data_IF_148976711518
#
_entry.id   IF_148976711518
#
_cell.length_a   1.000
_cell.length_b   1.000
_cell.length_c   1.000
_cell.angle_alpha   90.00
_cell.angle_beta   90.00
_cell.angle_gamma   90.00
#
_symmetry.space_group_name_H-M   'P 1'
#
loop_
_entity.id
_entity.type
_entity.pdbx_description
1 polymer ?
#
# COMPACT_ATOMS: atom_id res chain seq x y z
N UNK A 1 1.59 3.44 -1.07
CA UNK A 1 -0.02 3.76 -1.33
C UNK A 1 -0.01 4.56 -2.65
N UNK A 2 -1.08 4.94 -3.62
CA UNK A 2 -0.96 5.52 -5.28
C UNK A 2 -2.49 7.06 -4.86
N UNK A 3 -1.88 8.01 -5.77
CA UNK A 3 -2.83 8.58 -6.22
C UNK A 3 -3.65 8.13 -7.55
N UNK A 4 -4.96 7.74 -7.12
CA UNK A 4 -5.88 7.47 -7.75
C UNK A 4 -6.50 8.81 -8.78
N UNK A 5 -7.05 8.14 -9.98
CA UNK A 5 -7.79 8.65 -11.18
C UNK A 5 -8.53 9.95 -10.52
N UNK A 6 -9.04 9.25 -9.38
CA UNK A 6 -10.21 10.60 -8.80
C UNK A 6 -9.90 11.16 -7.92
N UNK A 7 -8.51 11.36 -7.68
CA UNK A 7 -8.09 12.54 -6.62
C UNK A 7 -7.74 11.76 -5.22
N UNK A 8 -7.99 10.78 -4.71
CA UNK A 8 -7.93 9.96 -3.23
C UNK A 8 -6.75 9.46 -3.52
N UNK A 9 -6.20 8.86 -2.25
CA UNK A 9 -5.13 8.23 -1.89
C UNK A 9 -5.39 6.61 -1.77
N UNK A 10 -5.31 5.32 -2.26
CA UNK A 10 -5.75 3.93 -2.27
C UNK A 10 -4.10 3.55 -2.01
N UNK A 11 -4.72 2.07 -1.85
CA UNK A 11 -3.43 1.18 -2.32
C UNK A 11 -3.57 0.46 -3.54
N UNK A 12 -2.71 -0.20 -3.92
CA UNK A 12 -2.69 -0.51 -5.37
C UNK A 12 -3.26 -1.84 -5.10
N UNK A 13 -3.89 -2.34 -6.76
CA UNK A 13 -5.38 -3.40 -6.29
C UNK A 13 -6.44 -3.05 -7.07
N UNK A 14 -7.60 -4.21 -7.46
CA UNK A 14 -8.51 -3.73 -7.96
C UNK A 14 -9.38 -4.94 -8.03
N UNK A 15 -10.40 -5.12 -9.25
CA UNK A 15 -11.46 -6.07 -9.39
C UNK A 15 -11.41 -7.46 -9.23
N UNK A 16 -11.02 -7.95 -8.27
CA UNK A 16 -10.72 -9.87 -8.98
C UNK A 16 -12.15 -10.25 -9.42
N UNK A 17 -11.63 -10.57 -10.93
CA UNK A 17 -12.72 -11.55 -11.71
C UNK A 17 -12.63 -13.34 -11.14
N UNK A 18 -14.04 -13.76 -11.14
CA UNK A 18 -14.10 -15.28 -10.40
C UNK A 18 -12.92 -16.37 -11.22
N UNK A 19 -12.98 -15.74 -13.06
CA UNK A 19 -11.81 -16.82 -13.63
C UNK A 19 -10.65 -16.87 -13.38
N UNK A 20 -10.20 -15.44 -12.34
CA UNK A 20 -8.87 -15.28 -11.87
C UNK A 20 -8.11 -16.93 -10.78
N UNK A 21 -9.46 -18.00 -10.88
CA UNK A 21 -8.85 -18.87 -10.04
C UNK A 21 -8.55 -18.64 -7.93
N UNK A 22 -8.30 -17.65 -7.81
CA UNK A 22 -8.54 -16.84 -6.67
C UNK A 22 -7.78 -15.88 -6.47
N UNK A 23 -8.45 -15.05 -5.13
CA UNK A 23 -8.58 -13.87 -4.96
C UNK A 23 -6.70 -13.12 -5.29
N UNK A 24 -5.85 -14.00 -4.54
CA UNK A 24 -4.34 -13.77 -5.08
C UNK A 24 -3.90 -13.71 -6.42
N UNK A 25 -4.57 -14.38 -7.21
CA UNK A 25 -4.18 -14.51 -8.34
C UNK A 25 -4.28 -13.45 -9.34
N UNK A 26 -5.77 -13.43 -8.72
CA UNK A 26 -6.67 -11.52 -9.41
C UNK A 26 -5.78 -10.36 -9.01
N UNK A 27 -5.45 -10.31 -7.80
CA UNK A 27 -4.58 -9.17 -6.73
C UNK A 27 -3.11 -9.02 -7.79
N UNK A 28 -2.28 -10.27 -7.63
CA UNK A 28 -1.45 -10.61 -8.85
C UNK A 28 -1.44 -9.83 -9.77
N UNK A 29 -2.28 -10.02 -10.80
CA UNK A 29 -3.11 -9.64 -12.07
C UNK A 29 -2.83 -7.78 -12.00
N UNK A 30 -4.17 -7.39 -11.03
CA UNK A 30 -3.92 -5.59 -10.94
C UNK A 30 -2.80 -5.11 -10.32
N UNK A 31 -2.24 -6.09 -9.52
CA UNK A 31 -0.70 -5.46 -8.89
C UNK A 31 0.17 -5.13 -10.20
N UNK A 32 0.51 -6.38 -11.20
CA UNK A 32 0.98 -6.33 -12.47
C UNK A 32 0.60 -5.18 -13.39
N UNK A 33 -0.70 -4.44 -13.56
CA UNK A 33 -1.24 -3.76 -14.54
C UNK A 33 -0.59 -2.47 -13.64
N UNK A 34 -1.08 -1.90 -12.72
CA UNK A 34 -0.62 -1.08 -11.70
C UNK A 34 0.91 -0.38 -11.85
N UNK A 35 1.33 -1.34 -11.43
CA UNK A 35 3.09 -1.09 -10.79
C UNK A 35 3.93 -1.62 -11.95
N UNK A 36 3.46 -2.87 -12.98
CA UNK A 36 4.50 -3.33 -14.08
C UNK A 36 5.29 -4.85 -13.06
N UNK A 37 5.69 -5.22 -13.88
CA UNK A 37 6.36 -6.60 -13.48
C UNK A 37 7.12 -7.45 -11.94
N UNK A 38 7.62 -5.83 -11.58
CA UNK A 38 8.81 -6.07 -10.57
C UNK A 38 7.55 -6.14 -9.40
N UNK A 39 6.22 -6.00 -9.47
CA UNK A 39 5.18 -6.31 -8.57
C UNK A 39 4.34 -7.60 -8.60
N UNK A 40 4.24 -8.28 -10.07
CA UNK A 40 4.00 -9.35 -10.21
C UNK A 40 4.62 -10.62 -9.86
N UNK A 41 6.58 -10.25 -9.46
CA UNK A 41 7.04 -11.28 -9.07
C UNK A 41 6.72 -11.66 -7.52
N UNK A 42 6.47 -10.11 -6.57
CA UNK A 42 5.79 -10.24 -5.03
C UNK A 42 5.36 -11.55 -5.09
N UNK A 43 5.77 -12.46 -4.10
CA UNK A 43 5.02 -13.67 -3.89
C UNK A 43 4.11 -13.28 -2.78
N UNK A 44 2.73 -13.13 -3.61
CA UNK A 44 1.63 -12.91 -2.52
C UNK A 44 0.90 -14.55 -1.85
N UNK A 45 0.83 -14.30 -0.81
CA UNK A 45 0.06 -15.43 0.04
C UNK A 45 -0.82 -15.31 0.40
N UNK A 46 -1.49 -16.23 1.08
CA UNK A 46 -2.96 -15.93 2.22
C UNK A 46 -2.53 -15.73 3.47
N UNK A 47 -1.51 -15.79 3.78
CA UNK A 47 -0.54 -15.30 5.04
C UNK A 47 -0.65 -13.89 5.13
N UNK A 48 -0.65 -13.19 4.13
CA UNK A 48 -0.24 -12.15 3.67
C UNK A 48 -1.68 -11.26 3.54
N UNK A 49 -2.72 -11.70 4.08
CA UNK A 49 -4.14 -11.42 4.64
C UNK A 49 -4.20 -10.93 5.39
N UNK A 50 -5.27 -9.90 5.62
CA UNK A 50 -5.23 -8.70 6.68
C UNK A 50 -7.19 -8.70 7.46
N UNK A 51 -7.46 -8.39 5.99
CA UNK A 51 -8.93 -8.01 6.37
C UNK A 51 -9.92 -8.02 5.47
N UNK A 52 -11.73 -8.24 5.48
CA UNK A 52 -12.44 -7.92 4.39
C UNK A 52 -13.40 -6.91 5.00
N UNK A 53 -13.61 -5.71 4.32
CA UNK A 53 -14.70 -4.90 4.76
C UNK A 53 -16.38 -4.76 3.10
N UNK A 54 -16.76 -5.38 4.01
CA UNK A 54 -18.24 -4.78 2.90
C UNK A 54 -18.54 -3.28 3.27
N UNK A 55 -18.87 -2.32 1.70
CA UNK A 55 -19.34 -1.36 1.75
C UNK A 55 -21.03 -1.05 1.95
N UNK A 56 -21.56 -0.12 2.75
CA UNK A 56 -22.57 0.06 1.89
C UNK A 56 -23.41 0.46 1.11
N UNK A 57 -24.11 -0.27 0.77
CA UNK A 57 -24.40 0.46 -1.16
C UNK A 57 -23.90 -0.60 -1.53
N UNK A 58 -23.05 -0.79 -2.88
CA UNK A 58 -22.85 -1.66 -4.05
C UNK A 58 -22.23 -3.45 -3.04
N UNK A 59 -22.29 -4.12 -4.23
CA UNK A 59 -22.19 -5.87 -3.61
C UNK A 59 -20.71 -5.85 -3.49
N UNK A 60 -19.87 -5.23 -3.38
CA UNK A 60 -18.44 -5.30 -3.14
C UNK A 60 -18.01 -5.51 -1.75
N UNK A 61 -16.96 -6.30 -1.35
CA UNK A 61 -15.86 -6.46 -0.75
C UNK A 61 -14.96 -6.30 -0.46
N UNK A 62 -13.72 -5.61 0.00
CA UNK A 62 -13.17 -4.92 -0.24
C UNK A 62 -11.83 -6.13 1.00
N UNK A 63 -10.98 -6.57 -0.21
CA UNK A 63 -10.14 -7.71 0.34
C UNK A 63 -8.81 -6.68 0.16
N UNK A 64 -8.26 -7.01 2.03
CA UNK A 64 -6.87 -6.29 2.12
C UNK A 64 -5.51 -7.40 2.28
N UNK A 65 -4.56 -7.33 1.89
CA UNK A 65 -3.51 -7.81 1.71
C UNK A 65 -2.07 -6.71 2.33
N UNK A 66 -1.21 -7.31 3.02
CA UNK A 66 -0.07 -6.76 3.81
C UNK A 66 1.47 -7.60 3.02
N UNK A 67 1.59 -6.79 2.53
CA UNK A 67 3.43 -8.02 2.56
C UNK A 67 4.58 -7.13 2.62
N UNK A 68 5.19 -7.64 3.00
CA UNK A 68 6.73 -6.91 4.05
C UNK A 68 7.71 -7.14 2.84
N UNK A 69 8.35 -6.24 2.17
CA UNK A 69 9.29 -6.22 1.16
C UNK A 69 10.83 -6.01 1.53
N UNK A 70 11.29 -6.56 0.93
CA UNK A 70 12.96 -5.50 1.52
C UNK A 70 12.89 -4.60 0.49
N UNK A 71 13.38 -3.88 0.88
CA UNK A 71 13.91 -2.12 0.35
C UNK A 71 14.22 -2.44 -0.96
N UNK A 72 15.45 -3.44 -1.26
CA UNK A 72 15.43 -3.43 -2.68
C UNK A 72 13.82 -3.59 -3.92
N UNK A 73 13.82 -5.04 -3.49
CA UNK A 73 11.98 -5.39 -4.28
C UNK A 73 10.95 -3.97 -3.60
N UNK A 74 10.96 -3.19 -2.89
CA UNK A 74 9.91 -1.97 -2.96
C UNK A 74 10.42 -0.98 -3.62
N UNK A 75 11.93 -0.83 -3.68
CA UNK A 75 12.70 0.37 -4.88
C UNK A 75 12.05 0.32 -6.47
N UNK A 76 12.16 -1.46 -6.78
CA UNK A 76 12.27 -1.85 -7.91
C UNK A 76 10.41 -1.96 -8.19
N UNK A 77 9.46 -1.41 -7.64
CA UNK A 77 8.70 -1.81 -7.82
C UNK A 77 8.15 0.14 -8.30
N UNK A 78 8.71 0.71 -7.36
CA UNK A 78 8.44 1.90 -7.37
C UNK A 78 9.26 2.67 -8.59
N UNK A 79 10.48 2.11 -9.29
CA UNK A 79 10.98 2.48 -10.75
C UNK A 79 9.92 1.58 -11.59
N UNK A 80 9.73 0.65 -11.56
CA UNK A 80 8.50 -0.16 -12.82
C UNK A 80 7.49 0.71 -12.45
N UNK A 81 6.55 1.38 -12.21
CA UNK A 81 5.02 1.73 -11.50
C UNK A 81 5.10 2.87 -12.59
N UNK A 82 6.14 4.10 -13.28
CA UNK A 82 5.45 4.74 -14.20
C UNK A 82 5.49 4.18 -15.47
N UNK A 83 6.31 3.43 -15.82
CA UNK A 83 6.01 2.77 -17.28
C UNK A 83 4.60 1.09 -17.23
N UNK A 84 4.05 0.86 -16.02
CA UNK A 84 2.97 0.27 -15.74
C UNK A 84 1.88 0.60 -16.41
N UNK A 85 0.78 -0.42 -17.30
CA UNK A 85 -0.46 0.07 -18.09
C UNK A 85 -1.12 1.02 -17.71
N UNK A 86 -1.28 1.15 -16.45
CA UNK A 86 -2.25 2.09 -15.50
C UNK A 86 -1.88 3.10 -15.27
N UNK A 87 -0.32 3.68 -15.30
CA UNK A 87 0.46 4.73 -15.15
C UNK A 87 -0.23 6.00 -15.90
N UNK A 88 -0.91 7.25 -14.91
CA UNK A 88 -0.84 8.05 -15.90
C UNK A 88 -2.98 8.11 -16.57
N UNK A 89 -3.42 6.95 -16.05
CA UNK A 89 -4.81 6.57 -16.33
C UNK A 89 -5.57 6.59 -14.92
N UNK A 90 -5.65 5.30 -14.61
CA UNK A 90 -6.27 5.02 -13.47
C UNK A 90 -5.51 5.49 -12.00
N UNK A 91 -3.96 5.23 -12.34
CA UNK A 91 -2.66 5.45 -11.00
C UNK A 91 -2.00 6.70 -11.34
N UNK A 92 -1.85 7.70 -10.68
CA UNK A 92 -1.40 9.02 -10.99
C UNK A 92 0.18 9.18 -10.19
N UNK A 93 0.30 8.19 -9.55
CA UNK A 93 1.37 8.14 -8.97
C UNK A 93 1.41 7.40 -7.73
N UNK A 94 3.26 6.35 -7.11
CA UNK A 94 3.16 6.14 -6.06
C UNK A 94 3.67 7.23 -5.04
N UNK A 95 3.00 6.91 -3.79
CA UNK A 95 3.85 7.78 -2.69
C UNK A 95 3.93 7.07 -1.51
N UNK A 96 5.17 6.82 -0.68
CA UNK A 96 5.38 6.82 0.03
C UNK A 96 5.28 7.41 1.82
N UNK A 97 4.04 6.12 2.65
CA UNK A 97 3.71 6.97 3.89
C UNK A 97 4.85 7.84 4.79
N UNK A 98 4.55 8.72 5.22
CA UNK A 98 5.47 9.00 5.98
C UNK A 98 5.40 8.48 7.54
N UNK A 99 5.80 7.30 8.43
CA UNK A 99 5.28 6.87 9.43
C UNK A 99 5.71 8.02 10.40
N UNK A 100 6.91 9.04 10.25
CA UNK A 100 7.32 10.01 11.75
C UNK A 100 6.42 10.74 11.79
N UNK A 101 6.24 11.82 12.91
CA UNK A 101 5.80 12.93 13.07
C UNK A 101 6.74 13.79 13.28
N UNK A 102 6.93 14.91 12.78
CA UNK A 102 7.83 16.40 12.81
C UNK A 102 7.78 17.16 14.20
N UNK A 103 8.51 17.55 14.60
CA UNK A 103 8.65 18.57 16.15
C UNK A 103 7.64 19.11 15.80
N UNK A 104 6.83 19.72 15.08
CA UNK A 104 5.77 20.98 15.36
C UNK A 104 4.31 19.80 15.64
N UNK A 105 4.51 18.57 15.50
CA UNK A 105 3.51 17.36 15.77
C UNK A 105 2.55 17.76 14.55
N UNK A 106 2.58 17.92 13.66
CA UNK A 106 1.66 18.16 12.40
C UNK A 106 2.01 17.61 11.26
N UNK A 107 3.77 17.94 11.34
CA UNK A 107 4.32 17.26 9.58
C UNK A 107 4.27 15.76 9.96
N UNK A 108 4.28 14.93 8.59
CA UNK A 108 4.85 13.76 8.51
C UNK A 108 3.62 12.52 8.35
N UNK A 109 3.00 12.11 9.33
CA UNK A 109 1.92 11.18 9.17
C UNK A 109 0.68 11.51 9.80
N UNK A 110 0.57 12.58 10.69
CA UNK A 110 -0.50 13.48 10.88
C UNK A 110 -0.97 14.02 9.76
N UNK A 111 -0.02 15.14 8.99
CA UNK A 111 -0.90 15.83 7.90
C UNK A 111 -0.78 15.10 6.77
N UNK A 112 -0.42 13.57 6.55
CA UNK A 112 -1.04 12.75 5.42
C UNK A 112 -2.16 12.01 5.52
N UNK A 113 -2.57 11.52 6.73
CA UNK A 113 -3.72 11.11 7.28
C UNK A 113 -5.17 12.44 6.85
N UNK A 114 -4.65 13.94 6.69
CA UNK A 114 -5.48 14.76 6.61
C UNK A 114 -5.57 14.32 4.57
N UNK A 115 -5.28 13.80 3.87
CA UNK A 115 -5.71 13.67 2.68
C UNK A 115 -6.86 12.99 2.40
N UNK A 116 -7.44 12.85 1.34
CA UNK A 116 -8.71 12.24 1.01
C UNK A 116 -8.27 10.96 0.36
N UNK A 117 -8.97 9.95 1.34
CA UNK A 117 -8.77 8.42 0.85
C UNK A 117 -10.14 7.91 0.13
N UNK A 118 -9.82 6.85 -0.65
CA UNK A 118 -10.73 5.79 -0.63
C UNK A 118 -11.02 5.06 -0.21
N UNK A 119 -12.51 4.66 -0.18
CA UNK A 119 -13.07 3.74 0.86
C UNK A 119 -12.89 3.32 2.22
N UNK A 120 -12.03 2.44 2.54
CA UNK A 120 -11.85 1.88 4.00
C UNK A 120 -9.96 2.59 3.85
N UNK A 121 -9.43 2.79 2.62
CA UNK A 121 -7.98 2.25 2.78
C UNK A 121 -6.80 3.39 4.01
N UNK A 122 -7.69 4.35 4.29
CA UNK A 122 -7.33 4.94 5.75
C UNK A 122 -7.18 4.47 7.15
N UNK A 123 -8.30 3.33 7.18
CA UNK A 123 -9.01 2.48 7.95
C UNK A 123 -7.65 1.21 8.15
N UNK A 124 -7.59 0.93 6.99
CA UNK A 124 -6.89 -0.51 6.48
C UNK A 124 -5.12 -0.01 7.21
N UNK A 125 -4.41 1.44 6.61
CA UNK A 125 -3.46 1.88 6.72
C UNK A 125 -3.22 1.94 8.02
N UNK A 126 -3.93 2.49 8.47
CA UNK A 126 -4.20 2.60 10.46
C UNK A 126 -3.94 1.13 11.30
N UNK A 127 -5.21 0.18 10.48
CA UNK A 127 -4.56 -1.20 11.14
C UNK A 127 -3.26 -1.49 10.81
N UNK A 128 -2.92 -1.39 9.66
CA UNK A 128 -1.58 -1.87 9.21
C UNK A 128 -0.03 -1.29 10.13
N UNK A 129 -0.56 -0.30 10.28
CA UNK A 129 0.94 0.63 10.61
C UNK A 129 0.65 0.68 12.40
N UNK A 130 -0.05 0.23 12.48
CA UNK A 130 -0.59 0.18 14.11
C UNK A 130 -0.54 -1.07 14.94
N UNK A 131 -0.73 -1.82 14.34
CA UNK A 131 -0.82 -3.39 14.25
C UNK A 131 0.43 -4.23 13.84
N UNK A 132 1.39 -3.75 12.41
CA UNK A 132 2.27 -4.39 12.06
C UNK A 132 3.84 -4.14 12.98
N UNK A 133 4.35 -5.47 13.12
CA UNK A 133 6.14 -4.48 14.09
C UNK A 133 6.50 -3.34 13.52
N UNK A 134 6.00 -2.48 13.91
CA UNK A 134 6.47 -0.96 14.10
C UNK A 134 6.97 -0.95 15.24
N UNK A 135 8.25 -1.46 15.47
CA UNK A 135 8.73 -1.29 16.92
C UNK A 135 8.94 0.19 17.25
N UNK A 136 8.41 0.29 18.85
CA UNK A 136 7.56 1.46 19.38
C UNK A 136 9.40 2.54 18.92
N UNK A 137 10.26 2.40 18.59
CA UNK A 137 11.51 3.22 18.56
C UNK A 137 11.40 4.23 16.89
N UNK A 138 10.11 3.68 16.18
CA UNK A 138 9.70 5.21 15.08
C UNK A 138 8.97 5.67 15.19
N UNK A 139 8.41 5.70 16.76
CA UNK A 139 7.87 6.70 17.24
C UNK A 139 8.70 8.09 18.03
N UNK A 140 9.59 8.10 17.57
CA UNK A 140 10.71 8.73 18.60
C UNK A 140 12.45 8.47 17.75
N UNK A 141 12.65 8.94 15.82
CA UNK A 141 13.53 8.94 15.92
C UNK A 141 14.10 10.73 15.37
N UNK A 142 14.06 11.21 16.73
CA UNK A 142 14.72 12.22 16.44
C UNK A 142 16.78 11.65 17.12
N UNK A 143 17.25 11.70 15.93
CA UNK A 143 18.93 11.13 16.36
C UNK A 143 19.13 9.54 16.56
N UNK A 144 19.06 8.96 15.35
CA UNK A 144 20.21 8.18 15.57
C UNK A 144 20.37 7.58 13.94
N UNK A 145 22.22 7.47 13.60
CA UNK A 145 22.49 7.55 12.51
C UNK A 145 23.02 5.75 12.82
N UNK A 146 22.46 4.64 12.10
CA UNK A 146 22.95 2.95 12.12
C UNK A 146 22.37 2.84 11.10
N UNK A 147 23.52 1.94 9.96
CA UNK A 147 23.10 1.05 9.17
C UNK A 147 21.99 -0.13 9.59
N UNK A 148 21.29 -0.27 9.07
CA UNK A 148 20.19 -1.54 9.18
C UNK A 148 19.49 -1.42 7.79
N UNK A 149 19.58 -2.73 7.11
CA UNK A 149 18.85 -3.57 6.22
C UNK A 149 16.93 -2.85 6.57
N UNK A 150 16.60 -1.64 5.77
CA UNK A 150 14.97 -1.29 6.57
C UNK A 150 14.10 -1.71 5.63
N UNK A 151 13.56 -2.67 6.48
CA UNK A 151 12.34 -3.51 5.79
C UNK A 151 11.08 -1.99 5.82
N UNK A 152 10.89 -2.55 4.87
CA UNK A 152 9.41 -1.27 4.27
C UNK A 152 7.99 -2.14 4.16
N UNK A 153 6.75 -2.07 4.23
CA UNK A 153 5.91 -2.76 4.05
C UNK A 153 5.08 -1.77 2.64
N UNK A 154 4.41 -2.65 2.36
CA UNK A 154 3.68 -2.57 0.83
C UNK A 154 2.16 -3.23 1.44
N UNK A 155 1.07 -2.57 1.02
CA UNK A 155 -0.33 -2.61 0.90
C UNK A 155 -1.16 -2.61 0.44
N UNK A 156 -1.62 -3.39 -0.20
CA UNK A 156 -2.86 -3.91 -1.90
C UNK A 156 -3.82 -4.11 -0.90
N UNK A 157 -5.00 -3.52 -1.49
CA UNK A 157 -6.29 -2.97 -1.31
C UNK A 157 -7.53 -4.34 -2.48
#
# INVERSE_FOLDING_TARGET
MQMRFDGRLGFPGGLVNLQDGSLEAGLRRELSEELGEAAAHVPLERADYRSSHAAPGPRVVAHFYAKQLTLEQLLAVEKGAPRAKDHGLEVLGLVRVPLYTLRDGVGGLPAFLENSFIGAAKEQLLEAALCGAVEPEMRSLGQRRGGGNRECFLFWA
#
